data_IF_383707493846
#
_entry.id   IF_383707493846
#
_cell.length_a   1.000
_cell.length_b   1.000
_cell.length_c   1.000
_cell.angle_alpha   90.00
_cell.angle_beta   90.00
_cell.angle_gamma   90.00
#
_symmetry.space_group_name_H-M   'P 1'
#
loop_
_entity.id
_entity.type
_entity.pdbx_description
1 polymer ?
#
# COMPACT_ATOMS: atom_id res chain seq x y z
N UNK A 1 -7.83 -1.84 8.78
CA UNK A 1 -6.74 -1.68 9.03
C UNK A 1 -6.89 -0.51 10.19
N UNK A 2 -6.52 -1.08 11.27
CA UNK A 2 -6.73 -0.15 12.33
C UNK A 2 -5.05 0.29 12.89
N UNK A 3 -4.16 1.55 12.14
CA UNK A 3 -3.03 1.63 12.85
C UNK A 3 -3.08 2.32 13.98
N UNK A 4 -2.27 1.90 15.15
CA UNK A 4 -2.18 2.74 15.99
C UNK A 4 -1.51 4.24 15.56
N UNK A 5 -1.76 5.26 16.18
CA UNK A 5 -1.13 6.69 15.80
C UNK A 5 0.39 6.45 16.05
N UNK A 6 1.15 6.56 15.37
CA UNK A 6 2.77 6.82 15.01
C UNK A 6 3.78 8.10 14.43
N UNK A 7 3.75 8.93 14.39
CA UNK A 7 4.06 10.14 14.08
C UNK A 7 5.13 9.48 13.64
N UNK A 8 6.29 8.66 13.06
CA UNK A 8 6.92 8.16 12.66
C UNK A 8 6.87 7.60 11.40
N UNK A 9 5.62 7.08 11.32
CA UNK A 9 5.04 6.04 10.05
C UNK A 9 4.01 7.29 9.32
N UNK A 10 3.71 8.20 10.07
CA UNK A 10 2.87 9.62 9.43
C UNK A 10 3.65 10.28 8.61
N UNK A 11 4.49 10.77 9.06
CA UNK A 11 6.06 11.01 8.49
C UNK A 11 6.65 10.78 7.45
N UNK A 12 7.30 9.84 7.64
CA UNK A 12 7.52 8.81 6.11
C UNK A 12 6.81 9.00 5.63
N UNK A 13 5.46 8.40 5.54
CA UNK A 13 4.34 8.98 4.48
C UNK A 13 3.96 9.86 3.80
N UNK A 14 4.56 10.90 4.62
CA UNK A 14 3.92 12.06 4.10
C UNK A 14 5.45 12.53 3.60
N UNK A 15 6.49 12.18 3.33
CA UNK A 15 7.85 12.59 2.83
C UNK A 15 8.01 11.30 1.49
N UNK A 16 7.50 10.67 1.63
CA UNK A 16 7.40 9.99 0.48
C UNK A 16 7.08 10.68 -0.92
N UNK A 17 8.20 10.54 -2.08
CA UNK A 17 7.59 11.49 -3.37
C UNK A 17 7.32 10.42 -4.47
N UNK A 18 6.05 10.35 -4.88
CA UNK A 18 5.92 10.00 -5.86
C UNK A 18 5.92 10.68 -7.69
N UNK A 19 6.46 9.96 -8.61
CA UNK A 19 6.29 10.49 -9.88
C UNK A 19 6.13 9.57 -10.94
N UNK A 20 5.24 10.56 -11.67
CA UNK A 20 4.70 9.53 -12.79
C UNK A 20 5.52 9.96 -14.14
N UNK A 21 6.20 8.99 -14.09
CA UNK A 21 7.06 8.64 -15.36
C UNK A 21 6.08 9.10 -16.54
N UNK A 22 6.60 9.56 -18.00
CA UNK A 22 6.24 9.30 -19.18
C UNK A 22 5.96 8.39 -19.58
N UNK A 23 6.29 7.36 -19.23
CA UNK A 23 5.97 6.14 -19.39
C UNK A 23 4.84 5.28 -18.92
N UNK A 24 4.12 5.83 -18.32
CA UNK A 24 3.29 5.75 -16.96
C UNK A 24 3.37 4.53 -16.08
N UNK A 25 4.75 4.61 -15.94
CA UNK A 25 5.14 4.23 -14.34
C UNK A 25 5.24 4.96 -13.26
N UNK A 26 4.84 4.86 -11.99
CA UNK A 26 5.07 5.47 -10.46
C UNK A 26 6.41 5.02 -10.43
N UNK A 27 7.04 5.63 -10.12
CA UNK A 27 8.65 5.72 -9.37
C UNK A 27 8.31 6.65 -8.25
N UNK A 28 8.60 5.44 -7.31
CA UNK A 28 8.74 6.24 -5.88
C UNK A 28 10.02 6.64 -5.24
N UNK A 29 10.27 7.55 -4.80
CA UNK A 29 11.58 8.25 -3.85
C UNK A 29 11.90 8.73 -3.02
N UNK A 30 12.51 8.49 -2.02
CA UNK A 30 12.73 9.62 -0.59
C UNK A 30 13.80 10.07 -1.07
N UNK A 31 13.64 11.50 -0.09
CA UNK A 31 15.31 12.53 0.38
C UNK A 31 16.57 11.89 1.12
N UNK A 32 17.48 12.39 0.49
CA UNK A 32 18.47 11.45 1.31
C UNK A 32 18.39 12.52 3.11
N UNK A 33 18.96 10.80 3.70
CA UNK A 33 18.35 11.09 5.10
C UNK A 33 16.94 10.65 5.71
N UNK A 34 16.33 10.46 5.10
CA UNK A 34 14.39 9.78 5.33
C UNK A 34 14.62 7.94 5.28
N UNK A 35 14.41 7.37 6.14
CA UNK A 35 13.71 6.32 6.10
C UNK A 35 12.58 5.85 5.74
N UNK A 36 12.46 4.72 4.85
CA UNK A 36 11.33 4.32 3.90
C UNK A 36 10.75 2.48 4.49
N UNK A 37 11.65 2.16 5.68
CA UNK A 37 11.24 0.67 5.70
C UNK A 37 10.07 0.24 6.67
N UNK A 38 9.37 1.40 7.12
CA UNK A 38 7.88 1.54 7.58
C UNK A 38 6.85 1.98 6.69
N UNK A 39 7.17 2.57 5.95
CA UNK A 39 6.30 2.49 4.84
C UNK A 39 6.38 1.16 3.65
N UNK A 40 7.17 0.77 3.25
CA UNK A 40 7.29 -0.44 2.67
C UNK A 40 6.72 -1.55 3.44
N UNK A 41 6.78 -1.92 4.86
CA UNK A 41 6.46 -2.75 5.56
C UNK A 41 4.65 -2.64 5.97
N UNK A 42 4.24 -1.58 5.42
CA UNK A 42 2.83 -1.50 5.75
C UNK A 42 2.38 -1.35 4.42
N UNK A 43 2.75 -0.78 3.03
CA UNK A 43 2.27 -1.22 2.00
C UNK A 43 2.01 -2.81 1.76
N UNK A 44 3.63 -3.56 2.16
CA UNK A 44 3.64 -5.10 1.91
C UNK A 44 2.32 -5.83 2.89
N UNK A 45 2.15 -5.44 4.18
CA UNK A 45 1.13 -5.83 4.68
C UNK A 45 -0.28 -5.08 4.42
N UNK A 46 -0.46 -4.30 3.92
CA UNK A 46 -1.94 -3.81 2.72
C UNK A 46 -1.91 -5.31 1.44
N UNK A 47 -0.76 -5.21 0.90
CA UNK A 47 -1.18 -5.73 -0.03
C UNK A 47 -1.50 -7.49 0.39
N UNK A 48 -0.47 -7.69 0.76
CA UNK A 48 -0.74 -8.98 1.94
C UNK A 48 -2.34 -9.14 2.37
N UNK A 49 -3.24 -8.43 2.47
CA UNK A 49 -4.76 -8.10 2.71
C UNK A 49 -5.83 -8.72 1.93
N UNK A 50 -5.09 -8.66 0.94
CA UNK A 50 -5.93 -9.45 -0.29
C UNK A 50 -6.04 -10.92 -0.45
N UNK A 51 -5.70 -11.34 0.72
CA UNK A 51 -5.61 -12.78 0.34
C UNK A 51 -6.96 -13.76 0.20
N UNK A 52 -8.28 -12.79 0.15
CA UNK A 52 -9.85 -13.14 0.29
C UNK A 52 -10.52 -12.43 -0.95
N UNK A 53 -10.09 -12.10 -1.78
CA UNK A 53 -10.58 -12.52 -3.11
C UNK A 53 -11.23 -13.51 -3.38
N UNK A 54 -12.50 -14.72 -2.60
CA UNK A 54 -13.04 -15.72 -3.24
C UNK A 54 -13.71 -15.56 -4.27
N UNK A 55 -12.60 -16.05 -5.21
CA UNK A 55 -13.06 -16.44 -6.69
C UNK A 55 -13.97 -17.51 -6.59
N UNK A 56 -15.42 -17.09 -7.41
CA UNK A 56 -16.43 -17.62 -7.90
C UNK A 56 -17.34 -18.51 -6.87
N UNK A 57 -18.81 -18.54 -7.10
CA UNK A 57 -19.52 -18.91 -8.10
C UNK A 57 -20.99 -18.08 -7.98
N UNK A 58 -20.99 -17.77 -9.20
CA UNK A 58 -22.59 -17.35 -9.82
C UNK A 58 -23.73 -18.02 -8.63
N UNK A 59 -24.59 -16.86 -9.01
CA UNK A 59 -26.12 -17.09 -9.23
C UNK A 59 -26.76 -18.56 -9.89
N UNK A 60 -26.91 -19.70 -8.80
CA UNK A 60 -27.32 -20.72 -9.27
C UNK A 60 -28.82 -20.62 -7.90
N UNK A 61 -29.83 -20.10 -8.51
CA UNK A 61 -31.57 -20.61 -7.97
C UNK A 61 -31.27 -21.39 -8.51
N UNK A 62 -32.21 -22.61 -6.93
CA UNK A 62 -33.08 -23.49 -7.12
C UNK A 62 -32.96 -24.30 -5.90
N UNK A 63 -34.27 -23.45 -4.72
CA UNK A 63 -35.16 -24.09 -4.67
C UNK A 63 -36.66 -23.26 -3.99
#
# INVERSE_FOLDING_TARGET
LAIPYDNGLIQELNVERFQLTKSGKIKFSHPEGTHDDRFWATALAVYATRSHTTAKSEDFIFV
#
